data_IF_338517609389
#
_entry.id   IF_338517609389
#
_cell.length_a   1.000
_cell.length_b   1.000
_cell.length_c   1.000
_cell.angle_alpha   90.00
_cell.angle_beta   90.00
_cell.angle_gamma   90.00
#
_symmetry.space_group_name_H-M   'P 1'
#
loop_
_entity.id
_entity.type
_entity.pdbx_description
1 polymer ?
#
# COMPACT_ATOMS: atom_id res chain seq x y z
N UNK A 1 -2.65 37.46 -36.06
CA UNK A 1 -1.41 36.21 -35.26
C UNK A 1 -1.62 36.77 -33.78
N UNK A 2 -2.27 37.38 -33.01
CA UNK A 2 -2.35 37.87 -31.54
C UNK A 2 -3.30 36.75 -30.89
N UNK A 3 -4.37 36.26 -31.91
CA UNK A 3 -5.24 35.42 -30.87
C UNK A 3 -4.98 33.85 -30.70
N UNK A 4 -3.90 33.48 -31.08
CA UNK A 4 -3.07 32.39 -31.17
C UNK A 4 -2.65 32.05 -30.11
N UNK A 5 -1.42 33.29 -29.69
CA UNK A 5 -1.36 33.70 -28.23
C UNK A 5 -1.67 33.08 -27.43
N UNK A 6 -3.00 33.69 -27.02
CA UNK A 6 -3.67 33.90 -25.71
C UNK A 6 -3.96 32.80 -25.13
N UNK A 7 -4.16 31.46 -26.66
CA UNK A 7 -4.57 30.16 -26.33
C UNK A 7 -3.60 29.52 -25.71
N UNK A 8 -2.56 29.43 -25.96
CA UNK A 8 -1.10 28.98 -25.82
C UNK A 8 -1.06 28.91 -24.08
N UNK A 9 -1.25 30.19 -23.80
CA UNK A 9 -0.96 30.34 -22.38
C UNK A 9 -2.04 29.59 -21.34
N UNK A 10 -2.77 29.53 -21.50
CA UNK A 10 -4.60 29.11 -20.55
C UNK A 10 -3.79 27.43 -20.56
N UNK A 11 -2.88 27.01 -21.41
CA UNK A 11 -2.76 25.22 -21.11
C UNK A 11 -2.04 25.04 -20.06
N UNK A 12 -1.61 25.80 -19.00
CA UNK A 12 0.01 26.37 -18.45
C UNK A 12 -0.71 25.84 -16.99
N UNK A 13 -1.90 26.04 -16.93
CA UNK A 13 -2.41 26.06 -15.34
C UNK A 13 -3.32 25.28 -15.11
N UNK A 14 -2.57 24.10 -15.13
CA UNK A 14 -2.67 23.20 -14.46
C UNK A 14 -2.18 22.89 -12.85
N UNK A 15 -3.24 23.31 -12.05
CA UNK A 15 -2.18 23.26 -10.26
C UNK A 15 -1.76 22.02 -10.38
N UNK A 16 -0.62 21.67 -10.36
CA UNK A 16 0.05 20.29 -9.50
C UNK A 16 -0.70 20.01 -8.28
N UNK A 17 -1.68 19.72 -7.99
CA UNK A 17 -1.95 18.82 -7.05
C UNK A 17 -1.81 17.76 -6.83
N UNK A 18 0.00 17.39 -5.95
CA UNK A 18 0.46 16.63 -5.98
C UNK A 18 -0.68 15.44 -5.34
N UNK A 19 -0.79 13.99 -5.97
CA UNK A 19 -1.45 13.40 -5.09
C UNK A 19 -0.84 12.63 -4.78
N UNK A 20 -0.90 13.48 -3.40
CA UNK A 20 -0.35 12.25 -2.30
C UNK A 20 -2.13 11.52 -2.18
N UNK A 21 -1.23 9.98 -2.15
CA UNK A 21 -2.42 8.98 -2.46
C UNK A 21 -2.70 8.82 -0.74
N UNK A 22 -4.50 8.91 -0.68
CA UNK A 22 -5.31 8.82 0.61
C UNK A 22 -4.60 8.52 1.96
N UNK A 23 -3.95 7.11 1.45
CA UNK A 23 -2.59 6.19 2.30
C UNK A 23 -1.76 6.68 3.28
N UNK A 24 -1.17 7.27 2.61
CA UNK A 24 0.12 8.33 2.68
C UNK A 24 -0.32 9.14 4.12
N UNK A 25 -1.18 9.72 3.54
CA UNK A 25 -1.65 10.63 5.29
C UNK A 25 -2.45 10.18 5.83
N UNK A 26 -3.37 9.05 6.27
CA UNK A 26 -4.49 8.13 6.76
C UNK A 26 -3.76 7.29 7.42
N UNK A 27 -2.08 6.84 7.20
CA UNK A 27 -2.15 5.20 7.78
C UNK A 27 -1.64 5.39 9.20
N UNK A 28 -0.90 6.90 9.74
CA UNK A 28 -0.77 6.94 11.10
C UNK A 28 -2.41 6.76 12.05
N UNK A 29 -3.89 6.73 11.27
CA UNK A 29 -4.58 6.65 12.15
C UNK A 29 -5.14 5.64 12.25
N UNK A 30 -4.79 4.45 11.72
CA UNK A 30 -4.68 3.02 11.94
C UNK A 30 -4.81 2.44 13.48
N UNK A 31 -5.41 1.64 13.98
CA UNK A 31 -5.61 1.14 14.96
C UNK A 31 -6.18 -0.52 14.92
N UNK A 32 -6.34 -0.93 15.85
CA UNK A 32 -6.47 -2.46 16.10
C UNK A 32 -7.60 -2.17 16.08
N UNK A 33 -8.77 -3.45 15.90
CA UNK A 33 -10.38 -3.29 15.50
C UNK A 33 -11.01 -2.79 14.71
N UNK A 34 -10.12 -1.94 14.22
CA UNK A 34 -11.15 -1.41 12.87
C UNK A 34 -11.58 -2.60 12.18
N UNK A 35 -12.53 -1.92 11.38
CA UNK A 35 -13.28 -2.85 10.15
C UNK A 35 -12.29 -2.88 8.75
N UNK A 36 -12.95 -3.56 7.89
CA UNK A 36 -12.30 -3.45 6.65
C UNK A 36 -13.06 -1.98 5.92
N UNK A 37 -14.19 -1.92 6.35
CA UNK A 37 -14.78 -0.96 5.58
C UNK A 37 -14.75 0.84 6.36
N UNK A 38 -14.08 0.87 7.49
CA UNK A 38 -13.45 1.75 8.34
C UNK A 38 -11.51 2.11 7.88
N UNK A 39 -11.02 0.72 7.43
CA UNK A 39 -9.94 0.68 6.65
C UNK A 39 -10.28 1.26 5.03
N UNK A 40 -11.00 1.18 4.21
CA UNK A 40 -11.24 1.64 3.33
C UNK A 40 -11.97 3.50 3.39
N UNK A 41 -12.78 3.47 4.54
CA UNK A 41 -12.84 5.00 4.69
C UNK A 41 -11.68 5.94 4.88
N UNK A 42 -10.55 5.31 5.02
CA UNK A 42 -9.53 5.63 5.83
C UNK A 42 -8.53 5.87 4.80
N UNK A 43 -8.41 4.91 4.33
CA UNK A 43 -7.23 5.02 3.16
C UNK A 43 -7.71 4.84 1.66
N UNK A 44 -8.66 4.26 1.59
CA UNK A 44 -9.20 4.51 0.22
C UNK A 44 -9.50 2.69 0.08
N UNK A 45 -9.41 2.22 -1.27
CA UNK A 45 -9.49 1.17 -1.75
C UNK A 45 -7.50 0.41 -1.60
N UNK A 46 -7.38 -0.76 -1.19
CA UNK A 46 -6.32 -1.36 -1.33
C UNK A 46 -5.98 -1.84 -2.80
N UNK A 47 -4.41 -1.25 -3.48
CA UNK A 47 -4.10 -1.92 -4.70
C UNK A 47 -4.22 -3.78 -4.37
N UNK A 48 -4.01 -4.09 -3.60
CA UNK A 48 -4.14 -5.67 -3.26
C UNK A 48 -4.83 -6.32 -2.30
N UNK A 49 -5.45 -7.30 -2.69
CA UNK A 49 -6.29 -8.01 -1.37
C UNK A 49 -5.61 -9.31 -1.24
N UNK A 50 -5.45 -10.10 -0.05
CA UNK A 50 -5.08 -11.04 -0.15
C UNK A 50 -5.75 -12.03 0.88
N UNK A 51 -6.65 -12.95 0.90
CA UNK A 51 -7.45 -13.74 1.84
C UNK A 51 -6.86 -14.74 2.56
N UNK A 52 -7.16 -15.03 3.46
CA UNK A 52 -6.74 -16.27 3.79
C UNK A 52 -7.78 -17.31 4.02
N UNK A 53 -6.92 -18.76 2.84
CA UNK A 53 -8.20 -19.81 2.98
C UNK A 53 -8.11 -20.79 4.11
N UNK A 54 -8.78 -21.14 4.52
CA UNK A 54 -8.78 -22.49 5.63
C UNK A 54 -7.44 -23.26 5.65
N UNK A 55 -7.53 -23.64 4.23
CA UNK A 55 -5.97 -24.47 3.84
C UNK A 55 -4.63 -23.47 4.12
N UNK A 56 -4.43 -22.71 3.96
CA UNK A 56 -3.72 -21.79 3.99
C UNK A 56 -3.38 -21.50 5.47
N UNK A 57 -4.00 -21.43 6.45
CA UNK A 57 -3.91 -21.32 7.42
C UNK A 57 -3.57 -22.70 8.44
N UNK A 58 -3.76 -23.78 7.74
CA UNK A 58 -3.58 -24.63 8.54
C UNK A 58 -1.97 -25.34 8.14
N UNK A 59 -1.81 -25.25 6.54
CA UNK A 59 -0.08 -25.66 6.33
C UNK A 59 0.79 -24.44 7.20
N UNK A 60 0.71 -23.75 7.73
CA UNK A 60 1.74 -22.51 8.19
C UNK A 60 1.24 -21.75 9.47
N UNK A 61 0.77 -22.68 11.11
CA UNK A 61 0.61 -22.26 11.91
C UNK A 61 -0.07 -21.33 12.33
N UNK A 62 -1.21 -21.11 11.80
CA UNK A 62 -2.03 -19.76 12.10
C UNK A 62 -1.34 -18.58 11.52
N UNK A 63 -0.42 -18.35 10.13
CA UNK A 63 0.34 -17.18 9.73
C UNK A 63 -0.30 -16.51 8.82
N UNK A 64 -1.06 -17.19 8.20
CA UNK A 64 -1.51 -16.85 7.31
C UNK A 64 -3.07 -15.59 7.39
N UNK A 65 -2.89 -14.61 8.05
CA UNK A 65 -3.60 -13.62 8.05
C UNK A 65 -4.39 -12.89 6.55
N UNK A 66 -5.62 -12.17 7.00
CA UNK A 66 -6.24 -11.43 5.41
C UNK A 66 -5.28 -10.28 4.99
N UNK A 67 -4.88 -9.94 4.36
CA UNK A 67 -3.79 -8.97 4.14
C UNK A 67 -4.09 -8.08 3.03
N UNK A 68 -3.77 -6.35 3.04
CA UNK A 68 -4.58 -5.57 2.31
C UNK A 68 -2.99 -5.21 1.86
N UNK A 69 -2.93 -4.42 0.85
CA UNK A 69 -1.91 -3.71 0.25
C UNK A 69 -1.96 -2.68 -0.53
N UNK A 70 -0.67 -1.50 0.15
CA UNK A 70 -1.06 0.18 -0.30
C UNK A 70 -0.03 0.65 -0.94
N UNK A 71 0.46 1.58 -2.10
CA UNK A 71 1.24 2.06 -2.43
C UNK A 71 1.83 1.37 -3.96
N UNK A 72 1.33 -0.12 -4.13
CA UNK A 72 2.28 -1.00 -4.69
C UNK A 72 2.04 -0.26 -6.59
N UNK A 73 3.52 -0.40 -6.83
CA UNK A 73 3.55 -0.17 -8.10
C UNK A 73 3.82 -1.62 -9.35
N UNK A 74 4.04 -2.00 -10.41
CA UNK A 74 3.57 -2.83 -11.21
C UNK A 74 4.31 -3.83 -10.64
N UNK A 75 6.05 -3.96 -10.26
CA UNK A 75 6.67 -4.75 -9.97
C UNK A 75 6.37 -5.31 -8.07
N UNK A 76 6.09 -4.40 -7.58
CA UNK A 76 5.79 -5.04 -6.22
C UNK A 76 4.35 -6.21 -6.39
N UNK A 77 3.34 -5.36 -6.89
CA UNK A 77 2.32 -6.74 -7.09
C UNK A 77 2.62 -7.69 -7.84
N UNK A 78 3.60 -7.88 -8.79
CA UNK A 78 4.10 -9.16 -9.56
C UNK A 78 4.24 -10.13 -8.31
N UNK A 79 5.86 -9.65 -7.58
CA UNK A 79 6.25 -10.49 -6.35
C UNK A 79 5.41 -10.27 -5.31
N UNK A 80 4.30 -9.83 -5.00
CA UNK A 80 3.40 -10.36 -3.95
C UNK A 80 2.26 -11.59 -4.64
N UNK A 81 2.07 -11.26 -5.91
CA UNK A 81 1.10 -12.41 -6.39
C UNK A 81 1.97 -14.14 -6.30
N UNK A 82 3.12 -14.11 -6.16
CA UNK A 82 4.32 -15.11 -6.54
C UNK A 82 4.43 -15.98 -5.29
N UNK A 83 4.49 -14.52 -3.94
CA UNK A 83 5.00 -14.90 -2.52
C UNK A 83 3.84 -13.98 -2.04
N UNK A 84 2.45 -15.02 -1.60
CA UNK A 84 1.40 -14.32 -1.04
C UNK A 84 1.38 -14.73 0.70
N UNK A 85 2.35 -15.19 1.48
CA UNK A 85 3.03 -15.45 2.43
C UNK A 85 3.72 -14.05 2.93
N UNK A 86 4.52 -13.32 2.19
CA UNK A 86 5.36 -12.36 2.26
C UNK A 86 5.24 -10.87 1.46
N UNK A 87 4.62 -10.28 2.30
CA UNK A 87 4.74 -8.77 2.14
C UNK A 87 5.81 -8.12 1.87
N UNK A 88 5.72 -7.60 0.44
CA UNK A 88 7.21 -6.99 0.21
C UNK A 88 7.33 -5.37 0.82
N UNK A 89 8.70 -5.61 0.95
CA UNK A 89 9.20 -4.00 2.11
C UNK A 89 8.88 -2.88 1.58
N UNK A 90 8.58 -2.52 0.19
CA UNK A 90 8.11 -1.41 -0.24
C UNK A 90 6.93 -0.81 -0.15
N UNK A 91 5.89 -1.46 0.76
CA UNK A 91 4.73 -1.39 0.71
C UNK A 91 3.74 -1.15 1.92
N UNK A 92 2.57 -0.42 2.25
CA UNK A 92 1.97 -0.23 3.20
C UNK A 92 1.24 -1.63 3.54
N UNK A 93 0.89 -2.11 4.49
CA UNK A 93 -0.14 -3.36 5.08
C UNK A 93 -0.46 -3.35 5.59
N UNK A 94 -2.31 -4.07 5.61
CA UNK A 94 -3.04 -3.86 6.78
C UNK A 94 -2.88 -5.42 7.10
N UNK A 95 -3.35 -6.04 7.80
CA UNK A 95 -3.34 -7.37 8.31
C UNK A 95 -4.91 -7.12 9.07
N UNK A 96 -5.42 -8.36 8.65
CA UNK A 96 -6.89 -9.07 9.35
C UNK A 96 -7.27 -9.87 9.98
N UNK A 97 -7.38 -10.20 11.11
CA UNK A 97 -7.88 -11.32 11.94
C UNK A 97 -9.54 -12.04 11.30
N UNK A 98 -9.61 -13.17 12.03
CA UNK A 98 -10.82 -13.98 11.39
C UNK A 98 -12.00 -13.79 11.50
N UNK A 99 -12.15 -12.25 12.39
CA UNK A 99 -13.30 -11.89 12.38
C UNK A 99 -13.32 -10.44 11.34
N UNK A 100 -12.45 -10.11 10.47
CA UNK A 100 -12.39 -9.03 9.46
C UNK A 100 -11.93 -7.70 10.15
N UNK A 101 -11.31 -7.78 11.93
CA UNK A 101 -10.65 -6.50 12.18
C UNK A 101 -8.97 -6.17 11.55
N UNK A 102 -8.83 -5.19 12.09
CA UNK A 102 -7.37 -4.80 11.59
C UNK A 102 -6.53 -5.60 13.41
N UNK A 103 -5.51 -6.90 12.80
CA UNK A 103 -5.13 -7.31 13.76
C UNK A 103 -3.35 -6.94 13.86
N UNK A 104 -3.07 -5.99 12.79
CA UNK A 104 -1.96 -4.88 12.52
C UNK A 104 -1.67 -4.98 11.45
N UNK A 105 -0.50 -3.81 11.63
CA UNK A 105 -0.02 -2.77 10.03
C UNK A 105 1.34 -2.40 10.47
N UNK A 106 1.93 -2.29 9.13
CA UNK A 106 3.33 -2.09 8.95
C UNK A 106 3.40 -1.17 7.53
N UNK A 107 4.17 0.05 7.60
CA UNK A 107 4.84 0.72 6.57
C UNK A 107 5.42 0.92 5.62
N UNK A 108 6.01 0.75 4.58
CA UNK A 108 7.34 0.73 4.03
C UNK A 108 8.49 0.77 4.69
N UNK A 109 9.57 -0.86 5.06
CA UNK A 109 10.60 -0.35 5.25
C UNK A 109 11.85 0.25 4.33
N UNK A 110 12.42 1.52 4.51
CA UNK A 110 13.23 1.87 4.13
C UNK A 110 14.60 1.12 3.79
N UNK A 111 14.74 1.24 2.31
CA UNK A 111 15.80 0.30 1.96
C UNK A 111 17.05 0.74 2.38
N UNK A 112 17.60 0.01 3.66
CA UNK A 112 18.95 0.32 4.34
C UNK A 112 20.39 -0.13 3.23
N UNK A 113 20.70 1.12 2.69
CA UNK A 113 21.80 1.13 1.39
C UNK A 113 22.87 0.24 1.79
N UNK A 114 23.26 -0.96 2.70
CA UNK A 114 24.28 -1.36 3.20
C UNK A 114 25.05 -2.07 2.24
N UNK A 115 24.90 -1.66 1.04
CA UNK A 115 26.07 -2.47 -0.54
C UNK A 115 27.33 -2.16 -0.51
N UNK A 116 27.89 -0.97 0.46
CA UNK A 116 29.50 -0.74 0.66
C UNK A 116 29.83 -0.67 2.36
N UNK A 117 29.91 -2.05 2.85
CA UNK A 117 30.50 -2.05 4.22
C UNK A 117 32.21 -2.20 4.03
N UNK A 118 32.61 -2.19 2.75
CA UNK A 118 33.41 -2.08 2.87
C UNK A 118 34.60 -1.12 2.57
N UNK A 119 34.49 -0.52 2.62
CA UNK A 119 34.74 1.09 2.07
C UNK A 119 35.44 1.98 3.27
N UNK A 120 36.01 1.14 4.15
CA UNK A 120 37.10 2.26 5.34
C UNK A 120 38.51 2.65 4.49
#
# INVERSE_FOLDING_TARGET
MKRLLILLTMLLAIPNAGCQQPHEAGFGALHDGMSHQQVRDLLGEPSMTFYASEESRAEVDNAYQERWQYGDNFSTRATGAVFPENAPDRVWVVYFDESGRVSGFREPIPETDNWRSDVK
#
